data_IF_958472317045
#
_entry.id   IF_958472317045
#
_cell.length_a   1.000
_cell.length_b   1.000
_cell.length_c   1.000
_cell.angle_alpha   90.00
_cell.angle_beta   90.00
_cell.angle_gamma   90.00
#
_symmetry.space_group_name_H-M   'P 1'
#
loop_
_entity.id
_entity.type
_entity.pdbx_description
1 polymer ?
#
# COMPACT_ATOMS: atom_id res chain seq x y z
N UNK A 1 1.24 4.07 -3.49
CA UNK A 1 2.06 5.07 -2.78
C UNK A 1 1.22 4.83 -1.04
N UNK A 2 2.16 5.11 -0.01
CA UNK A 2 1.29 5.67 1.31
C UNK A 2 2.03 6.45 1.79
N UNK A 3 1.27 7.33 2.61
CA UNK A 3 1.16 8.83 2.88
C UNK A 3 1.16 8.84 4.61
N UNK A 4 1.72 9.63 5.07
CA UNK A 4 2.03 9.83 6.29
C UNK A 4 2.29 11.40 6.76
N UNK A 5 1.25 11.64 8.15
CA UNK A 5 1.02 13.13 8.58
C UNK A 5 2.31 13.25 9.97
N UNK A 6 3.24 14.13 9.51
CA UNK A 6 3.77 14.45 10.34
C UNK A 6 3.26 14.98 11.73
N UNK A 7 2.33 15.55 12.06
CA UNK A 7 1.48 15.74 13.30
C UNK A 7 0.72 15.03 14.12
N UNK A 8 0.72 13.65 13.45
CA UNK A 8 0.01 12.25 14.02
C UNK A 8 1.03 11.29 14.13
N UNK A 9 1.86 11.06 13.04
CA UNK A 9 2.90 10.02 13.35
C UNK A 9 4.72 10.53 13.81
N UNK A 10 5.35 10.23 14.46
CA UNK A 10 6.57 10.63 14.73
C UNK A 10 7.97 10.39 14.15
N UNK A 11 8.84 10.70 14.16
CA UNK A 11 9.78 10.47 12.58
C UNK A 11 10.35 9.13 13.37
N UNK A 12 10.29 8.39 14.05
CA UNK A 12 11.30 7.23 14.61
C UNK A 12 10.09 6.55 13.99
N UNK A 13 8.67 5.87 14.46
CA UNK A 13 7.42 5.52 14.10
C UNK A 13 7.46 5.41 12.43
N UNK A 14 7.56 6.49 11.78
CA UNK A 14 7.33 7.09 10.46
C UNK A 14 8.35 5.98 9.62
N UNK A 15 9.85 6.15 10.17
CA UNK A 15 10.35 5.46 9.53
C UNK A 15 10.76 3.47 9.49
N UNK A 16 9.86 3.00 10.41
CA UNK A 16 9.72 2.18 11.15
C UNK A 16 8.48 1.07 10.02
N UNK A 17 7.51 2.11 9.95
CA UNK A 17 6.24 2.04 8.75
C UNK A 17 6.71 2.13 6.91
N UNK A 18 7.97 3.21 7.07
CA UNK A 18 8.45 3.09 5.75
C UNK A 18 9.59 1.71 5.07
N UNK A 19 10.27 1.86 5.84
CA UNK A 19 10.91 0.24 6.09
C UNK A 19 10.28 -0.83 5.74
N UNK A 20 9.34 -1.12 6.76
CA UNK A 20 8.17 -2.66 6.45
C UNK A 20 7.40 -2.08 5.32
N UNK A 21 7.11 -0.78 4.83
CA UNK A 21 6.79 -1.12 3.34
C UNK A 21 7.91 -1.37 2.07
N UNK A 22 8.38 -1.00 2.55
CA UNK A 22 9.57 -0.98 0.99
C UNK A 22 9.68 -2.17 1.25
N UNK A 23 10.44 -2.81 1.93
CA UNK A 23 10.24 -4.15 2.17
C UNK A 23 9.23 -5.28 1.68
N UNK A 24 8.40 -4.85 2.08
CA UNK A 24 7.01 -5.78 1.42
C UNK A 24 6.53 -5.66 -0.15
N UNK A 25 6.44 -6.88 -0.87
CA UNK A 25 5.95 -6.71 -2.23
C UNK A 25 4.65 -7.66 -1.90
N UNK A 26 3.84 -7.24 -3.44
CA UNK A 26 2.15 -7.40 -3.66
C UNK A 26 2.47 -8.97 -4.31
N UNK A 27 1.88 -10.30 -3.18
CA UNK A 27 1.56 -11.52 -3.80
C UNK A 27 0.40 -11.05 -5.08
N UNK A 28 0.60 -11.23 -6.02
CA UNK A 28 -0.48 -11.71 -7.09
C UNK A 28 -0.91 -13.00 -7.28
N UNK A 29 -0.84 -13.81 -6.44
CA UNK A 29 -1.62 -14.86 -5.86
C UNK A 29 -2.34 -14.80 -4.38
N UNK A 30 -2.49 -14.11 -3.92
CA UNK A 30 -2.54 -13.51 -2.76
C UNK A 30 -3.91 -13.55 -2.61
N UNK A 31 -4.43 -13.73 -1.12
CA UNK A 31 -6.21 -13.54 -1.05
C UNK A 31 -7.10 -12.55 -1.90
N UNK A 32 -5.97 -11.34 -1.92
CA UNK A 32 -6.38 -9.83 -2.28
C UNK A 32 -6.19 -9.66 -3.98
N UNK A 33 -5.59 -10.67 -4.32
CA UNK A 33 -5.64 -10.30 -5.68
C UNK A 33 -6.97 -10.45 -6.79
N UNK A 34 -7.93 -10.86 -6.43
CA UNK A 34 -9.35 -11.01 -7.17
C UNK A 34 -9.59 -8.99 -6.56
N UNK A 35 -9.65 -8.50 -5.39
CA UNK A 35 -9.89 -7.66 -5.37
C UNK A 35 -9.36 -5.77 -5.82
N UNK A 36 -8.01 -6.63 -6.28
CA UNK A 36 -7.12 -5.68 -6.92
C UNK A 36 -7.44 -5.92 -8.52
N UNK A 37 -7.67 -6.81 -8.87
CA UNK A 37 -8.32 -7.11 -10.38
C UNK A 37 -9.51 -6.19 -10.66
N UNK A 38 -10.23 -6.49 -9.91
CA UNK A 38 -11.63 -5.23 -9.65
C UNK A 38 -11.30 -4.18 -9.69
N UNK A 39 -10.31 -3.72 -8.80
CA UNK A 39 -9.97 -2.00 -9.11
C UNK A 39 -9.69 -1.87 -10.50
N UNK A 40 -8.39 -2.54 -10.86
CA UNK A 40 -8.00 -2.42 -12.47
C UNK A 40 -9.03 -2.17 -13.42
N UNK A 41 -9.74 -2.85 -13.53
CA UNK A 41 -11.00 -3.34 -14.52
C UNK A 41 -12.17 -1.98 -14.31
N UNK A 42 -12.16 -1.30 -13.28
CA UNK A 42 -12.65 0.06 -13.08
C UNK A 42 -12.12 0.79 -13.72
N UNK A 43 -10.81 1.34 -13.19
CA UNK A 43 -10.18 2.15 -14.03
C UNK A 43 -9.96 1.92 -15.13
N UNK A 44 -10.01 0.64 -15.92
CA UNK A 44 -9.94 0.82 -17.41
C UNK A 44 -11.33 1.09 -17.86
N UNK A 45 -12.22 1.05 -17.66
CA UNK A 45 -13.73 1.81 -18.02
C UNK A 45 -13.72 3.24 -18.25
N UNK A 46 -12.89 3.97 -17.58
CA UNK A 46 -13.43 5.26 -17.40
C UNK A 46 -12.48 5.90 -18.77
#
# INVERSE_FOLDING_TARGET
>A
IITMGARVIGPELAKSIADAWLASEFDPNGPSAANVQAVDKLDAKR
#
